data_IF_717851337297
#
_entry.id   IF_717851337297
#
_cell.length_a   1.000
_cell.length_b   1.000
_cell.length_c   1.000
_cell.angle_alpha   90.00
_cell.angle_beta   90.00
_cell.angle_gamma   90.00
#
_symmetry.space_group_name_H-M   'P 1'
#
loop_
_entity.id
_entity.type
_entity.pdbx_description
1 polymer ?
#
# COMPACT_ATOMS: atom_id res chain seq x y z
N UNK A 1 -15.21 -4.19 -12.90
CA UNK A 1 -14.72 -2.88 -13.49
C UNK A 1 -13.56 -2.77 -14.23
N UNK A 2 -13.76 -2.11 -14.85
CA UNK A 2 -12.33 -2.15 -16.23
C UNK A 2 -11.27 -1.21 -15.64
N UNK A 3 -10.20 -1.57 -15.68
CA UNK A 3 -9.17 -0.67 -15.28
C UNK A 3 -8.34 -0.57 -16.80
N UNK A 4 -8.44 1.01 -16.67
CA UNK A 4 -8.24 2.07 -17.86
C UNK A 4 -6.99 1.95 -18.27
N UNK A 5 -6.28 1.61 -19.44
CA UNK A 5 -5.22 1.54 -20.33
C UNK A 5 -4.98 2.81 -20.53
N UNK A 6 -3.64 3.15 -20.45
CA UNK A 6 -2.89 4.35 -20.61
C UNK A 6 -1.70 3.94 -22.24
N UNK A 7 -1.95 4.56 -23.21
CA UNK A 7 -0.96 4.27 -24.42
C UNK A 7 0.11 5.16 -24.07
N UNK A 8 1.21 5.52 -24.21
CA UNK A 8 2.39 6.07 -24.43
C UNK A 8 2.98 5.74 -25.62
N UNK A 9 3.10 6.75 -26.73
CA UNK A 9 3.65 6.97 -27.47
C UNK A 9 5.46 7.63 -27.63
N UNK A 10 6.63 6.80 -28.26
CA UNK A 10 7.46 6.82 -28.36
C UNK A 10 8.41 6.73 -29.75
N UNK A 11 9.54 7.19 -29.93
CA UNK A 11 10.25 7.12 -31.17
C UNK A 11 10.26 5.66 -31.16
N UNK A 12 10.33 4.45 -30.67
CA UNK A 12 10.27 3.33 -30.30
C UNK A 12 9.16 2.63 -30.76
N UNK A 13 8.13 3.19 -31.12
CA UNK A 13 6.27 2.60 -31.42
C UNK A 13 5.65 2.87 -29.58
N UNK A 14 4.42 2.68 -30.01
CA UNK A 14 3.49 2.80 -29.02
C UNK A 14 3.50 1.60 -27.78
N UNK A 15 3.37 1.70 -26.24
CA UNK A 15 3.09 0.83 -25.26
C UNK A 15 1.80 1.19 -24.48
N UNK A 16 1.83 0.15 -24.40
CA UNK A 16 0.03 0.33 -23.28
C UNK A 16 -0.06 0.12 -22.29
N UNK A 17 -0.18 0.38 -21.37
CA UNK A 17 0.30 -0.08 -19.79
C UNK A 17 -0.98 0.00 -19.44
N UNK A 18 -1.86 -0.58 -18.49
CA UNK A 18 -2.85 -0.40 -17.09
C UNK A 18 -2.53 0.89 -16.03
N UNK A 19 -3.66 1.58 -15.59
CA UNK A 19 -3.08 2.76 -14.66
C UNK A 19 -2.27 2.29 -13.83
N UNK A 20 -2.72 1.46 -13.35
CA UNK A 20 -1.61 1.03 -12.13
C UNK A 20 -0.43 1.07 -12.14
N UNK A 21 0.13 -0.16 -13.48
CA UNK A 21 1.39 0.10 -14.31
C UNK A 21 2.12 0.97 -14.31
N UNK A 22 1.40 2.52 -15.04
CA UNK A 22 1.83 3.20 -15.30
C UNK A 22 2.42 4.18 -14.18
N UNK A 23 1.40 4.12 -13.49
CA UNK A 23 1.77 4.76 -11.87
C UNK A 23 2.79 4.60 -11.27
N UNK A 24 3.01 3.20 -11.08
CA UNK A 24 4.19 2.68 -10.41
C UNK A 24 5.36 3.14 -11.13
N UNK A 25 5.62 3.34 -12.92
CA UNK A 25 6.82 3.77 -13.22
C UNK A 25 7.14 5.35 -12.92
N UNK A 26 6.31 5.99 -12.18
CA UNK A 26 6.28 7.04 -11.16
C UNK A 26 6.72 6.92 -9.69
N UNK A 27 6.56 5.49 -9.55
CA UNK A 27 7.29 5.02 -8.08
C UNK A 27 5.61 4.97 -7.08
N UNK A 28 4.44 5.46 -7.71
CA UNK A 28 3.25 5.48 -6.80
C UNK A 28 2.39 3.88 -7.07
N UNK A 29 2.23 3.71 -5.58
CA UNK A 29 1.43 2.20 -5.69
C UNK A 29 0.56 2.86 -4.82
N UNK A 30 -0.82 1.63 -5.07
CA UNK A 30 -2.48 2.35 -4.13
C UNK A 30 -2.77 0.83 -3.54
N UNK A 31 -2.81 1.00 -2.03
CA UNK A 31 -2.87 -0.21 -1.61
C UNK A 31 -4.54 0.48 -1.52
N UNK A 32 -6.09 0.36 -1.98
CA UNK A 32 -6.90 0.21 -1.92
C UNK A 32 -7.94 -1.08 -1.45
N UNK A 33 -8.81 -0.92 -0.65
CA UNK A 33 -9.82 -1.92 0.07
C UNK A 33 -9.36 -2.55 1.06
N UNK A 34 -10.02 -4.01 1.58
CA UNK A 34 -8.91 -4.90 2.25
C UNK A 34 -7.63 -4.94 2.27
N UNK A 35 -7.12 -5.09 3.52
CA UNK A 35 -5.63 -6.11 3.38
C UNK A 35 -5.82 -7.53 3.50
N UNK A 36 -5.76 -8.07 2.59
CA UNK A 36 -5.41 -9.70 2.46
C UNK A 36 -4.34 -10.42 2.03
N UNK A 37 -3.72 -11.58 2.19
CA UNK A 37 -2.66 -12.32 1.89
C UNK A 37 -2.11 -11.64 0.34
N UNK A 38 -2.97 -11.64 -0.59
CA UNK A 38 -2.61 -11.40 -2.27
C UNK A 38 -2.83 -9.79 -2.18
N UNK A 39 -3.16 -8.87 -1.47
CA UNK A 39 -3.18 -7.33 -1.88
C UNK A 39 -1.78 -6.86 -1.03
N UNK A 40 -1.34 -7.72 0.31
CA UNK A 40 0.11 -7.59 0.38
C UNK A 40 0.95 -8.07 -0.15
N UNK A 41 0.94 -9.21 -0.60
CA UNK A 41 2.07 -9.66 -1.32
C UNK A 41 2.41 -8.76 -3.10
N UNK A 42 1.46 -8.21 -3.49
CA UNK A 42 1.23 -7.23 -4.47
C UNK A 42 1.80 -6.16 -3.72
N UNK A 43 1.67 -5.49 -2.72
CA UNK A 43 2.12 -4.10 -2.07
C UNK A 43 3.66 -4.55 -2.38
N UNK A 44 4.12 -5.85 -1.47
CA UNK A 44 5.41 -5.98 -1.09
C UNK A 44 6.36 -5.89 -2.54
N UNK A 45 5.85 -6.87 -4.19
CA UNK A 45 6.39 -7.30 -4.77
C UNK A 45 6.69 -5.72 -5.19
N UNK A 46 5.89 -4.76 -5.08
CA UNK A 46 6.26 -3.95 -5.94
C UNK A 46 7.16 -2.48 -5.23
N UNK A 47 6.53 -2.67 -3.97
CA UNK A 47 8.01 -2.08 -3.15
C UNK A 47 9.51 -2.52 -3.41
N UNK A 48 9.49 -4.01 -3.50
CA UNK A 48 10.72 -4.63 -3.95
C UNK A 48 11.60 -4.08 -5.15
N UNK A 49 10.15 -4.38 -6.24
CA UNK A 49 10.88 -3.88 -7.35
C UNK A 49 11.50 -2.50 -7.52
N UNK A 50 10.92 -1.93 -6.77
CA UNK A 50 10.88 -0.17 -6.70
C UNK A 50 12.21 0.06 -6.24
N UNK A 51 12.56 -0.52 -5.14
CA UNK A 51 13.97 -0.38 -4.62
C UNK A 51 14.51 -1.00 -5.47
N UNK A 52 14.86 -2.05 -6.16
CA UNK A 52 15.81 -2.78 -7.30
C UNK A 52 15.76 -1.72 -8.62
N UNK A 53 15.25 -0.30 -8.99
CA UNK A 53 15.16 0.18 -9.85
C UNK A 53 15.70 1.81 -9.85
N UNK A 54 15.48 1.90 -8.23
CA UNK A 54 16.64 2.75 -7.47
C UNK A 54 16.22 2.84 -5.84
N UNK A 55 17.41 2.98 -5.49
CA UNK A 55 17.36 2.58 -4.28
C UNK A 55 17.19 3.60 -3.02
N UNK A 56 17.01 5.11 -3.75
CA UNK A 56 17.08 6.40 -2.94
C UNK A 56 16.04 7.25 -3.37
N UNK A 57 15.30 7.36 -4.46
CA UNK A 57 14.19 7.70 -4.71
C UNK A 57 13.28 7.57 -4.06
N UNK A 58 12.43 8.22 -3.47
CA UNK A 58 10.87 7.53 -2.59
C UNK A 58 10.04 7.04 -3.27
N UNK A 59 9.17 6.21 -2.43
CA UNK A 59 8.22 5.83 -3.11
C UNK A 59 6.99 6.35 -2.16
N UNK A 60 6.20 6.58 -3.51
CA UNK A 60 4.75 6.80 -2.45
C UNK A 60 3.68 5.82 -2.70
N UNK A 61 3.05 5.67 -1.68
CA UNK A 61 2.50 4.84 -1.24
C UNK A 61 0.71 5.20 -0.57
N UNK A 62 -0.40 5.16 -1.60
CA UNK A 62 -1.67 5.87 -1.31
C UNK A 62 -2.48 4.38 -0.57
N UNK A 63 -3.13 5.22 0.73
CA UNK A 63 -3.83 4.03 1.70
C UNK A 63 -5.24 4.78 1.45
N UNK A 64 -5.85 4.22 0.99
CA UNK A 64 -7.80 3.99 0.97
C UNK A 64 -7.74 2.88 1.43
N UNK A 65 -7.83 2.14 2.22
CA UNK A 65 -8.15 1.13 3.01
C UNK A 65 -8.88 1.05 4.41
N UNK A 66 -9.83 0.02 4.80
CA UNK A 66 -10.66 -0.39 6.18
C UNK A 66 -9.55 -0.77 6.95
N UNK A 67 -8.24 -1.59 6.27
CA UNK A 67 -8.12 -2.70 6.91
C UNK A 67 -7.97 -4.11 6.74
N UNK A 68 -7.45 -5.07 7.33
CA UNK A 68 -7.86 -6.68 7.25
C UNK A 68 -6.94 -7.46 8.01
N UNK A 69 -6.29 -7.72 7.71
CA UNK A 69 -5.63 -9.11 8.08
C UNK A 69 -4.12 -8.69 9.21
N UNK A 70 -4.19 -8.77 10.13
CA UNK A 70 -2.87 -8.38 11.08
C UNK A 70 -1.81 -8.96 10.34
N UNK A 71 -1.37 -10.46 10.00
CA UNK A 71 -0.53 -10.68 9.68
C UNK A 71 0.03 -9.97 7.91
N UNK A 72 -0.96 -10.15 7.23
CA UNK A 72 -0.48 -8.96 5.59
C UNK A 72 -0.59 -7.53 5.97
N UNK A 73 -0.86 -7.18 6.86
CA UNK A 73 -0.71 -5.61 7.66
C UNK A 73 0.94 -5.77 7.89
N UNK A 74 1.03 -6.41 8.67
CA UNK A 74 2.50 -6.37 9.27
C UNK A 74 3.32 -6.72 8.44
N UNK A 75 3.54 -7.61 7.47
CA UNK A 75 3.97 -7.95 6.07
C UNK A 75 4.60 -7.02 5.38
N UNK A 76 3.67 -5.88 5.23
CA UNK A 76 3.54 -4.67 4.66
C UNK A 76 4.13 -3.80 5.29
N UNK A 77 4.14 -3.23 6.29
CA UNK A 77 5.24 -2.58 7.59
C UNK A 77 6.97 -2.45 7.50
N UNK A 78 6.66 -4.50 7.65
CA UNK A 78 7.77 -5.15 7.88
C UNK A 78 8.90 -4.78 6.49
N UNK A 79 8.33 -4.72 5.26
CA UNK A 79 8.60 -4.67 4.53
C UNK A 79 9.08 -2.75 3.81
N UNK A 80 8.52 -2.30 4.24
CA UNK A 80 8.21 -0.76 4.12
C UNK A 80 9.66 -0.58 5.28
N UNK A 81 9.90 -1.00 5.91
CA UNK A 81 11.11 -0.73 6.87
C UNK A 81 12.05 -1.24 6.56
N UNK A 82 11.77 -2.52 5.79
CA UNK A 82 13.25 -3.32 4.90
C UNK A 82 13.75 -2.43 3.98
N UNK A 83 12.99 -2.00 2.88
CA UNK A 83 13.44 -1.41 1.88
C UNK A 83 14.55 -0.28 1.98
N UNK A 84 15.00 0.39 1.46
CA UNK A 84 16.03 1.32 1.20
C UNK A 84 15.31 2.85 1.65
N UNK A 85 14.52 3.16 0.10
CA UNK A 85 13.81 4.14 0.07
C UNK A 85 13.34 5.04 1.06
N UNK A 86 12.71 5.73 1.24
CA UNK A 86 12.00 6.65 2.85
C UNK A 86 10.25 6.16 1.27
N UNK A 87 9.35 5.88 2.28
CA UNK A 87 7.84 5.79 1.93
C UNK A 87 7.65 6.90 2.12
N UNK A 88 6.72 7.71 1.03
CA UNK A 88 5.69 8.81 1.76
C UNK A 88 4.69 7.91 1.91
N UNK A 89 4.42 8.31 2.92
CA UNK A 89 2.25 7.99 2.63
C UNK A 89 1.07 9.12 2.68
N UNK A 90 0.28 8.58 1.85
CA UNK A 90 -0.75 9.47 1.81
C UNK A 90 -2.34 8.40 2.23
N UNK A 91 -3.03 9.73 2.95
CA UNK A 91 -4.36 8.79 2.86
C UNK A 91 -5.45 9.67 2.28
N UNK A 92 -6.17 8.65 1.34
CA UNK A 92 -7.17 9.40 0.71
C UNK A 92 -8.91 8.45 1.18
N UNK A 93 -9.42 9.00 1.32
CA UNK A 93 -10.68 8.59 1.63
C UNK A 93 -10.63 8.09 3.20
N UNK A 94 -10.33 6.72 3.43
CA UNK A 94 -9.91 6.21 4.73
C UNK A 94 -8.72 5.38 5.09
N UNK A 95 -8.09 5.15 5.97
CA UNK A 95 -6.98 4.87 6.59
C UNK A 95 -8.37 4.25 8.09
N UNK A 96 -8.36 3.17 8.08
CA UNK A 96 -9.18 2.22 9.28
C UNK A 96 -8.00 1.34 9.52
N UNK A 97 -7.86 0.94 11.03
CA UNK A 97 -6.99 -0.17 11.46
C UNK A 97 -6.04 -0.34 10.86
N UNK A 98 -5.74 -1.33 10.21
CA UNK A 98 -4.50 -2.43 9.72
C UNK A 98 -4.07 -0.98 8.71
N UNK A 99 -4.68 -0.54 7.98
CA UNK A 99 -4.88 0.68 6.84
C UNK A 99 -4.01 1.92 7.32
N UNK A 100 -4.52 2.17 8.86
CA UNK A 100 -3.50 3.34 9.92
C UNK A 100 -2.52 2.94 10.14
N UNK A 101 -2.47 1.84 10.36
CA UNK A 101 -1.21 1.18 11.00
C UNK A 101 0.17 1.76 9.78
N UNK A 102 -0.22 1.09 8.25
CA UNK A 102 0.32 1.11 7.32
C UNK A 102 1.03 2.91 7.03
N UNK A 103 -0.32 3.61 7.49
CA UNK A 103 -0.22 5.16 6.87
C UNK A 103 0.99 5.55 7.77
N UNK A 104 0.72 4.92 9.50
CA UNK A 104 1.60 5.71 10.10
C UNK A 104 3.43 5.00 9.55
N UNK A 105 3.56 4.40 9.39
CA UNK A 105 4.30 3.44 9.41
C UNK A 105 5.45 4.11 7.64
N UNK A 106 4.87 5.45 7.03
CA UNK A 106 5.71 5.84 6.65
C UNK A 106 6.58 6.51 7.27
N UNK A 107 7.51 7.37 6.29
CA UNK A 107 8.95 8.22 6.80
C UNK A 107 8.20 9.41 7.70
N UNK A 108 8.86 9.41 8.77
CA UNK A 108 8.10 10.87 9.92
C UNK A 108 8.76 11.45 8.78
N UNK A 109 8.02 12.90 8.89
CA UNK A 109 7.80 14.25 7.87
C UNK A 109 7.05 13.58 6.89
N UNK A 110 6.79 12.72 6.18
CA UNK A 110 6.88 12.45 4.80
C UNK A 110 5.20 11.51 5.04
N UNK A 111 4.61 11.48 5.95
CA UNK A 111 3.04 11.07 6.02
C UNK A 111 2.11 12.09 6.16
N UNK A 112 1.00 12.26 5.23
CA UNK A 112 0.15 13.03 4.67
C UNK A 112 -1.19 12.64 4.76
N UNK A 113 -2.08 13.46 5.15
CA UNK A 113 -3.61 12.74 4.81
C UNK A 113 -4.41 14.26 4.05
N UNK A 114 -5.01 13.44 2.89
CA UNK A 114 -5.59 14.66 2.27
C UNK A 114 -7.10 15.44 3.08
N UNK A 115 -7.50 16.16 2.73
CA UNK A 115 -8.34 16.99 3.60
C UNK A 115 -9.39 16.58 3.89
N UNK A 116 -10.13 16.13 3.20
CA UNK A 116 -11.47 15.04 3.40
C UNK A 116 -11.27 13.91 3.74
N UNK A 117 -10.10 13.18 3.87
CA UNK A 117 -9.69 11.38 4.46
C UNK A 117 -9.97 11.46 5.93
N UNK A 118 -10.01 10.32 6.02
CA UNK A 118 -10.31 9.92 7.76
C UNK A 118 -9.12 9.03 8.00
N UNK A 119 -8.80 8.88 9.55
CA UNK A 119 -8.14 7.76 10.13
C UNK A 119 -8.85 7.84 10.92
N UNK A 120 -8.94 5.92 11.29
CA UNK A 120 -9.73 5.25 12.10
C UNK A 120 -8.73 4.91 12.70
N UNK A 121 -8.30 4.84 14.34
CA UNK A 121 -7.59 3.52 15.34
C UNK A 121 -8.73 3.07 16.07
N UNK A 122 -9.13 1.70 16.54
CA UNK A 122 -9.56 0.99 16.95
C UNK A 122 -8.90 -0.15 17.72
N UNK A 123 -9.73 -0.89 18.72
CA UNK A 123 -9.41 -2.20 19.54
C UNK A 123 -9.53 -2.99 18.46
N UNK A 124 -8.78 -3.86 18.14
CA UNK A 124 -8.63 -5.47 17.38
C UNK A 124 -9.86 -5.82 17.61
N UNK A 125 -10.51 -6.24 16.30
CA UNK A 125 -11.62 -7.08 16.26
C UNK A 125 -11.17 -8.39 15.56
N UNK A 126 -11.75 -9.64 16.51
CA UNK A 126 -11.76 -10.86 16.07
C UNK A 126 -12.24 -11.82 16.84
N UNK A 127 -12.69 -13.19 16.32
CA UNK A 127 -13.07 -14.31 16.53
C UNK A 127 -12.11 -15.23 16.89
N UNK A 128 -12.57 -16.60 17.58
CA UNK A 128 -11.64 -17.85 18.16
C UNK A 128 -12.63 -18.89 18.22
N UNK A 129 -12.02 -20.14 17.52
CA UNK A 129 -12.73 -20.91 17.10
C UNK A 129 -11.63 -22.11 17.97
N UNK A 130 -12.49 -23.24 18.65
CA UNK A 130 -11.70 -24.45 19.19
C UNK A 130 -12.24 -24.55 20.09
N UNK A 131 -11.69 -25.75 20.83
CA UNK A 131 -11.65 -26.16 22.65
C UNK A 131 -12.08 -24.64 23.63
N UNK A 132 -12.34 -24.83 24.40
CA UNK A 132 -12.29 -23.47 25.65
C UNK A 132 -10.92 -23.75 26.20
N UNK A 133 -10.54 -24.96 26.29
CA UNK A 133 -8.57 -25.44 26.47
C UNK A 133 -8.06 -24.26 25.72
N UNK A 134 -8.20 -24.08 24.68
CA UNK A 134 -7.36 -23.51 23.52
C UNK A 134 -7.45 -21.80 23.33
N UNK A 135 -8.44 -21.31 23.83
CA UNK A 135 -9.32 -19.95 23.92
C UNK A 135 -8.84 -19.28 25.40
#
# INVERSE_FOLDING_TARGET
MLIPTVIEKSQFGERAYDIYSRLLRERIIFLGGPIDDHTANIVIAQLLFLESEDSKKDIYLYVNSPGGSVTSTMAIVDTMNHVRPDIATFCVGLAASGGAIILSAGKKGKRFILPNAEVMIHQPLGGVEGQATDI
#
